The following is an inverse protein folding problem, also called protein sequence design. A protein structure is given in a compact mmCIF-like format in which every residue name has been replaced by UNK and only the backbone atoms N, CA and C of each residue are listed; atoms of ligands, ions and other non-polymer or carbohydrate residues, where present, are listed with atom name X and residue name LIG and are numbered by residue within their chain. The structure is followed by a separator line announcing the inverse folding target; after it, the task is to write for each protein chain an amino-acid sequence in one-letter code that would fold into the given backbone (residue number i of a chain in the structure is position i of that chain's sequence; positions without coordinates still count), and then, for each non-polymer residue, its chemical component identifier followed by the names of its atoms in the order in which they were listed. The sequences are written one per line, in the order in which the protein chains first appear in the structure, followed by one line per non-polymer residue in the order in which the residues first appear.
data_IF_870559408850
#
_entry.id   IF_870559408850
#
_cell.length_a   1.000
_cell.length_b   1.000
_cell.length_c   1.000
_cell.angle_alpha   90.00
_cell.angle_beta   90.00
_cell.angle_gamma   90.00
#
_symmetry.space_group_name_H-M   'P 1'
#
loop_
_entity.id
_entity.type
_entity.pdbx_description
1 polymer ?
#
# COMPACT_ATOMS: atom_id res chain seq x y z
N UNK A 1 27.53 14.68 -6.39
CA UNK A 1 27.63 13.58 -6.05
C UNK A 1 26.54 13.22 -6.86
N UNK A 2 25.99 12.30 -8.26
CA UNK A 2 25.28 12.40 -8.92
C UNK A 2 24.25 11.32 -8.25
N UNK A 3 23.07 12.12 -7.40
CA UNK A 3 22.14 11.37 -6.49
C UNK A 3 21.30 10.45 -6.99
N UNK A 4 21.44 9.88 -8.68
CA UNK A 4 20.53 9.19 -9.27
C UNK A 4 21.05 8.14 -10.52
N UNK A 5 22.27 7.56 -10.66
CA UNK A 5 22.74 6.83 -11.37
C UNK A 5 22.99 7.16 -12.63
N UNK A 6 23.26 6.38 -13.68
CA UNK A 6 22.99 5.99 -15.11
C UNK A 6 21.56 6.39 -15.26
N UNK A 7 20.78 5.90 -14.66
CA UNK A 7 19.29 5.85 -15.40
C UNK A 7 18.66 6.87 -14.69
N UNK A 8 18.86 7.97 -13.97
CA UNK A 8 18.55 9.42 -14.01
C UNK A 8 19.08 10.28 -14.76
N UNK A 9 20.58 9.75 -15.32
CA UNK A 9 20.89 10.50 -16.41
C UNK A 9 20.38 11.02 -17.99
N UNK A 10 19.72 8.97 -18.17
CA UNK A 10 19.08 9.37 -19.04
C UNK A 10 17.62 10.21 -19.18
N UNK A 11 17.02 10.08 -17.92
CA UNK A 11 15.70 10.95 -17.84
C UNK A 11 15.88 12.65 -18.17
N UNK A 12 17.23 13.22 -17.50
CA UNK A 12 17.32 14.41 -17.02
C UNK A 12 17.49 14.52 -18.92
N UNK A 13 18.22 13.76 -19.49
CA UNK A 13 18.77 14.17 -20.94
C UNK A 13 17.77 14.55 -21.96
N UNK A 14 16.52 12.99 -21.85
CA UNK A 14 15.64 13.07 -22.27
C UNK A 14 14.31 14.54 -21.92
N UNK A 15 14.39 14.86 -21.15
CA UNK A 15 13.81 15.99 -20.24
C UNK A 15 13.99 17.27 -21.19
N UNK A 16 15.69 17.38 -20.97
CA UNK A 16 16.64 18.70 -21.76
C UNK A 16 15.74 18.89 -22.94
N UNK A 17 16.11 17.57 -24.11
CA UNK A 17 15.96 17.69 -25.44
C UNK A 17 14.24 18.11 -25.71
N UNK A 18 13.24 17.55 -24.96
CA UNK A 18 12.21 17.89 -24.43
C UNK A 18 11.63 19.62 -24.32
N UNK A 19 12.55 19.84 -23.20
CA UNK A 19 12.03 21.27 -22.88
C UNK A 19 12.96 22.42 -24.58
N UNK A 20 14.01 22.05 -24.61
CA UNK A 20 14.23 22.48 -25.97
C UNK A 20 13.33 22.46 -27.34
N UNK A 21 12.99 21.46 -27.68
CA UNK A 21 11.79 21.61 -28.65
C UNK A 21 10.39 22.04 -27.99
N UNK A 22 9.81 22.11 -27.14
CA UNK A 22 8.83 22.89 -26.62
C UNK A 22 9.07 24.55 -26.72
N UNK A 23 10.24 24.94 -26.11
CA UNK A 23 10.52 26.22 -26.30
C UNK A 23 11.03 27.23 -27.57
N UNK A 24 11.55 25.91 -28.58
CA UNK A 24 12.51 26.66 -29.51
C UNK A 24 11.53 26.52 -30.91
N UNK A 25 12.22 25.98 -32.18
CA UNK A 25 11.47 25.81 -33.17
C UNK A 25 11.30 24.26 -33.67
N UNK A 26 10.36 23.84 -33.61
CA UNK A 26 10.15 22.19 -33.65
C UNK A 26 10.72 21.80 -35.08
N UNK A 27 11.87 21.02 -34.46
CA UNK A 27 12.38 20.22 -35.67
C UNK A 27 12.39 19.06 -35.81
N UNK A 28 11.60 17.89 -35.00
CA UNK A 28 11.05 16.72 -35.22
C UNK A 28 12.79 15.69 -35.45
N UNK A 29 13.85 15.86 -34.91
CA UNK A 29 15.17 15.81 -35.13
C UNK A 29 14.74 13.86 -34.28
N UNK A 30 15.51 13.01 -34.71
CA UNK A 30 15.59 11.81 -34.22
C UNK A 30 16.09 11.77 -32.95
N UNK A 31 16.94 13.05 -32.64
CA UNK A 31 17.18 12.65 -30.55
C UNK A 31 15.51 12.96 -29.73
N UNK A 32 14.68 14.05 -30.20
CA UNK A 32 13.56 14.19 -30.03
C UNK A 32 12.68 12.70 -30.22
N UNK A 33 12.59 11.97 -30.89
CA UNK A 33 11.91 10.72 -31.18
C UNK A 33 12.54 9.91 -30.33
N UNK A 34 13.96 9.67 -30.10
CA UNK A 34 14.45 8.59 -28.83
C UNK A 34 14.00 9.02 -27.44
N UNK A 35 13.75 10.86 -27.09
CA UNK A 35 13.23 11.43 -26.00
C UNK A 35 12.04 11.17 -25.58
N UNK A 36 11.19 10.88 -26.41
CA UNK A 36 9.73 10.54 -26.27
C UNK A 36 9.18 9.09 -25.78
N UNK A 37 10.34 8.85 -26.67
CA UNK A 37 9.91 6.58 -26.14
C UNK A 37 10.99 6.67 -24.79
N UNK A 38 12.30 7.29 -24.39
CA UNK A 38 12.07 7.13 -22.52
C UNK A 38 11.11 7.69 -22.16
N UNK A 39 10.70 8.96 -22.47
CA UNK A 39 9.24 9.30 -21.73
C UNK A 39 8.05 8.82 -21.82
N UNK A 40 7.89 7.92 -22.53
CA UNK A 40 6.45 7.01 -22.81
C UNK A 40 6.80 6.10 -21.78
N UNK A 41 6.73 6.56 -20.69
CA UNK A 41 6.58 5.63 -19.58
C UNK A 41 5.70 5.96 -18.55
N UNK A 42 4.88 5.29 -17.85
CA UNK A 42 3.99 5.50 -16.85
C UNK A 42 5.06 6.33 -15.50
N UNK A 43 4.49 7.54 -15.28
CA UNK A 43 5.24 8.42 -13.76
C UNK A 43 5.89 7.42 -12.94
N UNK A 44 4.84 6.69 -12.21
CA UNK A 44 5.27 5.70 -11.02
C UNK A 44 6.59 4.93 -11.24
N UNK A 45 6.65 4.22 -12.74
CA UNK A 45 7.97 3.45 -12.99
C UNK A 45 9.15 4.83 -13.45
N UNK A 46 8.99 6.02 -13.81
CA UNK A 46 10.66 6.59 -14.10
C UNK A 46 10.46 7.13 -12.80
N UNK A 47 9.79 7.47 -11.41
CA UNK A 47 10.10 7.77 -10.49
C UNK A 47 10.72 6.42 -9.18
N UNK A 48 10.12 5.73 -9.72
CA UNK A 48 10.76 3.79 -9.39
C UNK A 48 12.18 4.09 -9.54
N UNK A 49 11.88 3.51 -11.24
CA UNK A 49 13.61 4.13 -11.61
C UNK A 49 14.71 4.83 -10.81
N UNK A 50 14.22 6.26 -10.46
CA UNK A 50 14.61 7.33 -9.62
C UNK A 50 15.24 7.09 -7.97
N UNK A 51 14.41 5.61 -7.84
CA UNK A 51 14.75 5.51 -6.67
C UNK A 51 13.93 6.52 -5.04
N UNK A 52 12.18 6.57 -6.10
CA UNK A 52 11.91 7.36 -5.00
C UNK A 52 11.05 6.35 -4.63
N UNK A 53 10.46 6.05 -3.51
CA UNK A 53 9.85 5.65 -2.70
C UNK A 53 8.03 6.68 -3.23
N UNK A 54 7.39 5.54 -3.30
CA UNK A 54 6.23 6.27 -3.83
C UNK A 54 5.17 5.67 -2.45
N UNK A 55 5.18 5.10 -1.93
CA UNK A 55 4.05 4.85 -0.34
C UNK A 55 2.78 4.69 -0.95
N UNK A 56 2.49 3.81 -2.27
CA UNK A 56 1.17 3.67 -2.46
C UNK A 56 0.54 4.98 -3.30
N UNK A 57 1.18 6.16 -3.19
CA UNK A 57 0.45 7.13 -3.89
C UNK A 57 1.03 7.46 -5.37
N UNK A 58 0.41 7.46 -6.55
CA UNK A 58 1.00 7.73 -7.66
C UNK A 58 0.25 9.34 -8.31
N UNK A 59 0.51 10.10 -9.29
CA UNK A 59 -0.12 11.48 -10.04
C UNK A 59 0.24 10.79 -11.20
N UNK A 60 -1.50 10.61 -12.19
CA UNK A 60 -1.67 10.44 -13.03
C UNK A 60 -2.49 11.69 -13.62
N UNK A 61 -2.14 11.78 -14.94
CA UNK A 61 -2.49 12.81 -15.91
C UNK A 61 -3.85 12.07 -16.62
N UNK A 62 -5.08 12.89 -16.73
CA UNK A 62 -6.17 12.42 -17.50
C UNK A 62 -6.68 13.40 -18.53
N UNK A 63 -6.87 12.79 -19.54
CA UNK A 63 -7.12 13.14 -20.26
C UNK A 63 -8.84 13.65 -20.88
N UNK A 64 -9.33 14.85 -20.33
CA UNK A 64 -11.03 14.86 -19.70
C UNK A 64 -11.67 15.32 -21.43
N UNK A 65 -11.58 15.31 -22.54
CA UNK A 65 -11.87 14.93 -24.04
C UNK A 65 -12.66 13.90 -24.05
N UNK A 66 -11.98 12.97 -23.48
CA UNK A 66 -12.56 11.68 -23.35
C UNK A 66 -13.78 11.35 -22.87
N UNK A 67 -14.90 10.33 -23.08
CA UNK A 67 -15.79 9.91 -22.14
C UNK A 67 -15.85 9.73 -21.07
N UNK A 68 -16.72 9.60 -20.06
CA UNK A 68 -16.33 9.05 -18.78
C UNK A 68 -16.05 7.79 -18.62
N UNK A 69 -16.83 6.77 -19.34
CA UNK A 69 -17.22 5.45 -19.34
C UNK A 69 -15.74 4.79 -19.77
N UNK A 70 -14.96 5.53 -21.15
CA UNK A 70 -13.62 4.97 -21.61
C UNK A 70 -12.65 5.30 -20.24
N UNK A 71 -13.19 6.60 -19.64
CA UNK A 71 -12.18 6.80 -18.16
C UNK A 71 -12.25 5.81 -17.33
N UNK A 72 -13.35 5.45 -16.65
CA UNK A 72 -13.45 4.65 -15.60
C UNK A 72 -12.57 3.71 -16.46
N UNK A 73 -12.82 2.93 -17.55
CA UNK A 73 -12.27 1.68 -17.64
C UNK A 73 -10.88 1.78 -18.00
N UNK A 74 -10.09 3.16 -18.48
CA UNK A 74 -9.34 2.75 -18.89
C UNK A 74 -8.69 3.47 -17.22
N UNK A 75 -8.74 3.67 -16.28
CA UNK A 75 -8.31 3.94 -15.17
C UNK A 75 -8.27 2.33 -14.08
N UNK A 76 -9.33 1.89 -14.34
CA UNK A 76 -9.35 0.77 -13.58
C UNK A 76 -8.40 -0.73 -14.40
N UNK A 77 -8.21 -0.58 -15.72
CA UNK A 77 -7.06 -0.91 -16.23
C UNK A 77 -5.78 -0.93 -15.32
N UNK A 78 -5.49 0.52 -15.60
CA UNK A 78 -4.19 1.15 -14.99
C UNK A 78 -4.03 1.12 -13.53
N UNK A 79 -5.05 0.87 -12.74
CA UNK A 79 -4.73 0.50 -11.60
C UNK A 79 -4.76 -0.63 -11.09
N UNK A 80 -5.28 -1.45 -11.40
CA UNK A 80 -4.66 -3.04 -11.59
C UNK A 80 -3.17 -2.96 -12.05
N UNK A 81 -2.59 -2.83 -13.20
CA UNK A 81 -0.94 -3.49 -13.33
C UNK A 81 -0.24 -2.60 -12.68
N UNK A 82 -0.40 -1.08 -11.85
CA UNK A 82 0.15 -0.09 -11.02
C UNK A 82 0.20 -1.02 -9.46
N UNK A 83 -0.78 -1.26 -9.46
CA UNK A 83 -0.96 -1.92 -7.82
C UNK A 83 0.17 -3.39 -7.73
N UNK A 84 -0.05 -4.03 -9.21
CA UNK A 84 0.49 -5.55 -9.32
C UNK A 84 2.10 -4.81 -9.33
N UNK A 85 2.66 -3.92 -10.27
CA UNK A 85 4.22 -3.49 -10.64
C UNK A 85 4.31 -2.92 -8.81
N UNK A 86 3.83 -2.54 -7.92
CA UNK A 86 3.97 -1.93 -7.11
C UNK A 86 4.42 -2.86 -5.81
N UNK A 87 3.84 -3.75 -5.82
CA UNK A 87 3.61 -4.36 -4.84
C UNK A 87 2.65 -4.12 -4.54
N UNK A 88 1.75 -3.22 -4.34
CA UNK A 88 0.87 -2.99 -3.47
C UNK A 88 -0.63 -3.91 -3.75
N UNK A 89 -0.97 -4.10 -2.94
CA UNK A 89 -1.89 -4.95 -2.53
C UNK A 89 -3.27 -4.34 -2.47
N UNK A 90 -4.39 -4.73 -3.04
CA UNK A 90 -5.71 -4.13 -2.87
C UNK A 90 -6.25 -4.18 -1.39
N UNK A 91 -7.03 -2.69 -1.30
CA UNK A 91 -7.34 -2.32 -0.08
C UNK A 91 -8.55 -3.46 0.70
N UNK A 92 -7.85 -4.35 1.15
CA UNK A 92 -9.11 -5.41 0.99
C UNK A 92 -10.38 -5.55 1.67
N UNK A 93 -11.25 -5.17 1.29
CA UNK A 93 -12.37 -5.31 2.31
C UNK A 93 -12.94 -3.84 2.74
N UNK A 94 -14.08 -3.22 2.66
CA UNK A 94 -14.51 -1.89 3.67
C UNK A 94 -14.73 -3.02 5.03
N UNK A 95 -14.29 -2.17 6.19
CA UNK A 95 -13.88 -2.75 7.15
C UNK A 95 -15.93 -2.78 7.51
N UNK A 96 -16.90 -3.62 8.51
CA UNK A 96 -17.76 -3.54 8.92
C UNK A 96 -17.71 -3.46 10.36
N UNK A 97 -18.80 -3.60 10.68
CA UNK A 97 -19.10 -4.20 12.39
C UNK A 97 -19.10 -5.45 13.02
N UNK A 98 -19.20 -6.18 12.03
CA UNK A 98 -18.66 -8.18 11.91
C UNK A 98 -17.28 -8.02 12.32
N UNK A 99 -16.58 -7.38 11.72
CA UNK A 99 -15.13 -7.08 11.90
C UNK A 99 -15.10 -6.65 13.46
N UNK A 100 -15.55 -6.20 13.40
CA UNK A 100 -15.34 -5.35 15.13
C UNK A 100 -15.75 -6.02 16.30
N UNK A 101 -16.92 -6.76 15.92
CA UNK A 101 -17.15 -7.59 16.64
C UNK A 101 -16.36 -9.16 16.70
N UNK A 102 -15.98 -10.04 16.15
CA UNK A 102 -15.06 -10.37 15.81
C UNK A 102 -13.97 -10.12 16.44
N UNK A 103 -13.09 -9.00 16.53
CA UNK A 103 -11.80 -8.23 17.30
C UNK A 103 -12.54 -8.35 18.90
N UNK A 104 -13.94 -7.98 19.45
CA UNK A 104 -14.40 -8.03 20.05
C UNK A 104 -14.10 -9.59 21.52
N UNK A 105 -14.64 -10.78 20.34
CA UNK A 105 -15.02 -12.18 20.74
C UNK A 105 -13.80 -12.43 20.90
N UNK A 106 -12.74 -12.26 19.97
CA UNK A 106 -11.49 -12.92 20.22
C UNK A 106 -10.27 -12.31 20.80
N UNK A 107 -10.77 -11.11 21.31
CA UNK A 107 -10.38 -10.22 22.62
C UNK A 107 -8.66 -9.52 22.13
N UNK A 108 -9.08 -9.49 20.54
CA UNK A 108 -7.48 -9.03 19.41
C UNK A 108 -6.75 -7.74 20.24
N UNK A 109 -7.39 -6.92 21.06
CA UNK A 109 -6.73 -5.15 21.32
C UNK A 109 -6.02 -6.02 22.45
N UNK A 110 -6.90 -6.78 23.71
CA UNK A 110 -6.12 -7.33 24.41
C UNK A 110 -5.14 -8.24 24.68
N UNK A 111 -4.97 -8.82 23.41
CA UNK A 111 -3.83 -10.08 22.68
C UNK A 111 -3.17 -8.86 22.44
N UNK A 112 -2.99 -8.03 21.65
CA UNK A 112 -1.76 -7.29 21.27
C UNK A 112 -1.22 -6.15 22.34
N UNK A 113 -1.93 -5.98 23.26
CA UNK A 113 -1.26 -5.05 24.69
C UNK A 113 -0.75 -5.90 25.63
N UNK A 114 -0.95 -7.08 25.73
CA UNK A 114 -0.14 -8.32 26.55
C UNK A 114 1.08 -8.40 25.79
N UNK A 115 0.90 -8.81 24.40
CA UNK A 115 1.93 -9.10 23.50
C UNK A 115 3.13 -8.18 23.56
N UNK A 116 2.63 -6.97 22.88
CA UNK A 116 3.75 -5.56 23.21
C UNK A 116 4.01 -5.37 24.43
N UNK A 117 3.69 -5.38 25.64
CA UNK A 117 4.02 -5.70 27.15
C UNK A 117 5.17 -6.78 26.88
N UNK A 118 4.79 -7.53 26.80
CA UNK A 118 5.77 -8.66 27.19
C UNK A 118 6.97 -8.35 26.00
N UNK A 119 6.60 -7.90 25.01
CA UNK A 119 7.93 -7.72 24.03
C UNK A 119 8.88 -6.69 24.63
N UNK A 120 8.22 -5.42 24.84
CA UNK A 120 8.84 -4.17 26.02
C UNK A 120 9.93 -4.89 26.88
N UNK A 121 9.27 -5.96 28.42
CA UNK A 121 9.70 -6.26 28.87
C UNK A 121 10.66 -7.39 29.08
N UNK A 122 10.73 -7.76 28.03
CA UNK A 122 11.51 -8.97 27.48
C UNK A 122 11.09 -10.33 28.15
N UNK A 123 10.15 -10.55 28.25
CA UNK A 123 9.37 -11.15 28.22
C UNK A 123 8.60 -12.36 27.11
N UNK A 124 8.35 -13.83 27.75
CA UNK A 124 7.99 -14.57 26.54
C UNK A 124 6.55 -15.16 27.47
N UNK A 125 5.35 -14.92 27.12
CA UNK A 125 3.46 -15.14 27.33
C UNK A 125 3.39 -16.33 26.27
N UNK A 126 3.38 -17.99 27.49
CA UNK A 126 3.30 -19.06 26.23
C UNK A 126 1.51 -18.85 26.09
N UNK A 127 1.40 -19.57 24.90
CA UNK A 127 0.07 -19.66 24.34
C UNK A 127 -1.17 -19.93 25.31
N UNK A 128 -0.98 -20.63 26.31
CA UNK A 128 -1.43 -21.43 27.39
C UNK A 128 -2.01 -20.59 28.32
N UNK A 129 -0.97 -19.39 28.91
CA UNK A 129 -1.03 -17.94 29.54
C UNK A 129 -1.41 -16.91 28.65
N UNK A 130 -1.38 -17.04 27.84
CA UNK A 130 -2.30 -15.78 26.66
C UNK A 130 -3.68 -16.22 26.72
N UNK A 131 -3.90 -17.46 26.76
CA UNK A 131 -5.36 -17.65 26.57
C UNK A 131 -6.13 -17.94 27.97
N UNK A 132 -5.55 -18.60 28.98
CA UNK A 132 -6.44 -18.22 30.44
C UNK A 132 -6.29 -16.44 30.89
N UNK A 133 -4.96 -15.96 30.30
CA UNK A 133 -5.22 -14.65 30.88
C UNK A 133 -6.73 -13.80 29.77
N UNK A 134 -6.62 -14.30 28.49
CA UNK A 134 -7.43 -13.80 27.53
C UNK A 134 -9.38 -14.11 27.71
N UNK A 135 -9.32 -15.55 28.27
CA UNK A 135 -10.54 -16.04 28.42
C UNK A 135 -10.22 -16.93 29.90
N UNK A 136 -10.59 -16.06 31.06
CA UNK A 136 -10.91 -16.92 31.97
C UNK A 136 -11.82 -17.53 32.79
N UNK A 137 -12.90 -17.14 32.03
CA UNK A 137 -14.35 -17.98 32.47
C UNK A 137 -14.23 -18.86 31.30
N UNK A 138 -13.46 -19.36 30.46
CA UNK A 138 -13.95 -20.69 29.35
C UNK A 138 -12.79 -21.73 29.75
N UNK A 139 -13.72 -22.92 30.12
CA UNK A 139 -13.23 -24.00 30.89
C UNK A 139 -13.56 -25.42 29.57
N UNK A 140 -12.97 -26.45 29.99
CA UNK A 140 -12.20 -27.19 29.06
C UNK A 140 -12.19 -27.04 27.33
N UNK A 141 -11.99 -25.79 26.99
CA UNK A 141 -11.68 -25.28 25.66
C UNK A 141 -9.68 -25.44 25.72
N UNK A 142 -9.64 -25.71 24.75
CA UNK A 142 -8.06 -25.83 24.34
C UNK A 142 -7.73 -24.17 23.47
N UNK A 143 -7.01 -23.72 25.02
CA UNK A 143 -6.96 -22.22 25.00
C UNK A 143 -5.98 -21.93 23.95
N UNK A 144 -4.57 -22.37 24.32
CA UNK A 144 -3.84 -22.50 23.62
C UNK A 144 -3.30 -22.32 22.12
N UNK A 145 -4.61 -23.90 21.73
CA UNK A 145 -4.97 -23.78 20.23
C UNK A 145 -5.75 -23.02 19.79
N UNK A 146 -6.55 -22.21 19.97
CA UNK A 146 -7.14 -21.24 20.04
C UNK A 146 -6.40 -19.86 19.84
N UNK A 147 -5.39 -19.78 20.85
CA UNK A 147 -4.39 -18.15 20.84
C UNK A 147 -3.73 -18.56 18.95
N UNK A 148 -3.33 -20.02 19.30
CA UNK A 148 -1.96 -20.60 17.99
C UNK A 148 -2.72 -20.05 16.63
N UNK A 149 -4.16 -20.87 16.56
CA UNK A 149 -5.20 -21.16 15.16
C UNK A 149 -5.53 -19.88 15.03
N UNK A 150 -6.12 -18.80 15.68
CA UNK A 150 -7.18 -17.76 15.60
C UNK A 150 -6.78 -16.58 16.32
N UNK A 151 -6.66 -16.51 17.17
CA UNK A 151 -6.28 -14.92 18.04
C UNK A 151 -4.94 -14.16 17.42
N UNK A 152 -4.00 -15.26 17.59
CA UNK A 152 -2.68 -14.65 17.18
C UNK A 152 -2.90 -14.66 15.46
N UNK A 153 -3.31 -15.15 14.34
CA UNK A 153 -3.23 -14.75 13.08
C UNK A 153 -4.20 -13.46 12.91
N UNK A 154 -5.04 -13.70 13.66
CA UNK A 154 -6.33 -12.09 13.31
C UNK A 154 -5.35 -11.06 14.03
N UNK A 155 -5.04 -11.00 15.35
CA UNK A 155 -4.04 -9.89 15.70
C UNK A 155 -3.12 -9.44 14.51
N UNK A 156 -2.03 -10.15 13.77
CA UNK A 156 -1.18 -9.86 13.15
C UNK A 156 -2.37 -9.28 11.55
N UNK A 157 -3.01 -9.75 11.13
CA UNK A 157 -3.51 -9.00 10.27
C UNK A 157 -4.02 -7.80 10.57
N UNK A 158 -4.96 -7.55 11.59
CA UNK A 158 -5.25 -6.18 12.55
C UNK A 158 -4.46 -4.93 12.39
N UNK A 159 -3.00 -5.27 12.59
CA UNK A 159 -1.47 -4.46 12.09
C UNK A 159 -1.10 -4.47 11.54
N UNK A 160 -1.72 -5.15 10.03
CA UNK A 160 -1.15 -5.27 8.95
C UNK A 160 -1.07 -3.68 8.21
N UNK A 161 -0.21 -3.36 7.34
CA UNK A 161 -0.12 -2.02 6.79
C UNK A 161 -1.15 -1.88 5.93
N UNK A 162 -1.69 -2.79 4.72
CA UNK A 162 -3.01 -2.44 4.54
C UNK A 162 -4.44 -2.71 5.70
N UNK A 163 -4.24 -3.55 6.22
CA UNK A 163 -5.44 -3.69 7.14
C UNK A 163 -5.54 -1.84 7.63
N UNK A 164 -4.26 -1.48 8.23
CA UNK A 164 -4.55 0.02 8.94
C UNK A 164 -5.01 1.43 7.97
N UNK A 165 -4.51 0.96 6.57
CA UNK A 165 -4.39 1.83 5.65
C UNK A 165 -6.32 1.47 5.10
N UNK A 166 -6.76 0.76 5.20
CA UNK A 166 -8.23 0.23 5.47
C UNK A 166 -8.56 1.32 5.99
N UNK A 167 -8.95 1.12 7.40
CA UNK A 167 -9.21 1.66 8.45
C UNK A 167 -9.08 3.33 8.40
N UNK A 168 -8.09 3.61 8.08
CA UNK A 168 -7.40 5.39 8.29
C UNK A 168 -8.44 5.47 6.63
N UNK A 169 -8.37 4.92 5.96
CA UNK A 169 -8.94 5.36 4.17
C UNK A 169 -10.78 5.76 4.71
N UNK A 170 -11.11 4.49 5.43
CA UNK A 170 -12.71 4.70 5.55
C UNK A 170 -13.00 5.46 6.83
N UNK A 171 -11.86 5.57 7.83
CA UNK A 171 -12.46 6.79 8.79
C UNK A 171 -12.48 8.47 8.13
N UNK A 172 -11.16 8.51 7.30
CA UNK A 172 -11.12 9.77 6.38
C UNK A 172 -12.89 10.01 5.37
N UNK A 173 -13.29 9.48 5.08
CA UNK A 173 -14.14 9.10 4.12
C UNK A 173 -15.62 9.39 4.80
N UNK A 174 -15.77 8.84 5.75
CA UNK A 174 -16.97 9.45 6.61
C UNK A 174 -16.50 10.69 8.01
N UNK A 175 -17.32 11.84 7.38
CA UNK A 175 -16.72 12.59 7.86
C UNK A 175 -18.56 13.03 8.92
N UNK A 176 -18.63 12.55 10.11
CA UNK A 176 -19.70 12.79 11.05
C UNK A 176 -20.28 14.49 10.65
#
# INVERSE_FOLDING_TARGET
MNVYGEVGSVYREAVAVMREEVYGDFKGDDAAKSAYEVLDVPAWKMLTDLGVNLSGEVAVNVDLYASEDKLVDDFRAWLKVTRSALGVHDIVRRLDKSDFGRWAQNRILAYLDLTLWAKVKGHMITNQVMGVALFPDEYNVNLAERIRKTVAPEASIAISTPYLEAMASQAMTNPE
#
